data_IF_683181080897
#
_entry.id   IF_683181080897
#
_cell.length_a   1.000
_cell.length_b   1.000
_cell.length_c   1.000
_cell.angle_alpha   90.00
_cell.angle_beta   90.00
_cell.angle_gamma   90.00
#
_symmetry.space_group_name_H-M   'P 1'
#
loop_
_entity.id
_entity.type
_entity.pdbx_description
1 polymer ?
#
# COMPACT_ATOMS: atom_id res chain seq x y z
N UNK A 1 -5.67 -10.63 12.02
CA UNK A 1 -4.38 -9.73 12.34
C UNK A 1 -4.93 -8.63 11.35
N UNK A 2 -4.77 -7.76 11.64
CA UNK A 2 -4.56 -6.67 10.28
C UNK A 2 -3.09 -6.62 9.70
N UNK A 3 -3.20 -7.08 8.23
CA UNK A 3 -1.82 -7.20 7.15
C UNK A 3 -1.77 -5.86 6.66
N UNK A 4 -0.57 -4.84 6.86
CA UNK A 4 0.05 -4.07 5.90
C UNK A 4 0.52 -4.38 4.53
N UNK A 5 0.16 -3.59 3.85
CA UNK A 5 0.25 -3.58 2.21
C UNK A 5 0.53 -2.48 1.67
N UNK A 6 1.74 -2.51 1.21
CA UNK A 6 2.07 -0.91 -0.01
C UNK A 6 2.10 -1.34 -1.61
N UNK A 7 1.47 -0.28 -1.75
CA UNK A 7 0.80 -0.33 -3.10
C UNK A 7 1.15 0.80 -3.64
N UNK A 8 1.94 0.61 -4.91
CA UNK A 8 2.27 1.58 -6.05
C UNK A 8 1.34 2.02 -6.97
N UNK A 9 1.18 2.77 -7.16
CA UNK A 9 0.18 3.63 -7.95
C UNK A 9 0.94 4.11 -9.04
N UNK A 10 0.22 3.62 -10.41
CA UNK A 10 1.11 5.07 -11.67
C UNK A 10 0.06 6.21 -11.44
N UNK A 11 0.30 7.24 -11.29
CA UNK A 11 -0.37 8.72 -11.02
C UNK A 11 -0.85 9.08 -12.56
N UNK A 12 -0.24 8.62 -13.63
CA UNK A 12 -0.70 9.29 -14.66
C UNK A 12 -1.91 8.13 -15.65
N UNK A 13 -2.04 6.88 -15.02
CA UNK A 13 -2.76 5.95 -15.55
C UNK A 13 -3.78 5.67 -14.57
N UNK A 14 -3.78 5.95 -13.15
CA UNK A 14 -3.89 5.17 -11.97
C UNK A 14 -4.04 4.14 -11.80
N UNK A 15 -2.92 3.39 -12.46
CA UNK A 15 -2.68 1.80 -12.50
C UNK A 15 -2.05 1.34 -10.68
N UNK A 16 -2.15 0.24 -10.62
CA UNK A 16 -1.38 0.19 -9.68
C UNK A 16 -0.37 -1.37 -10.39
N UNK A 17 1.02 -0.95 -10.10
CA UNK A 17 1.71 -0.95 -10.92
C UNK A 17 2.34 -2.19 -9.92
N UNK A 18 2.52 -2.12 -8.97
CA UNK A 18 2.70 -2.92 -7.41
C UNK A 18 2.23 -3.13 -6.17
N UNK A 19 2.42 -3.81 -5.62
CA UNK A 19 2.25 -4.49 -3.82
C UNK A 19 2.86 -5.17 -3.66
N UNK A 20 3.68 -4.72 -2.33
CA UNK A 20 4.18 -5.41 -1.41
C UNK A 20 3.98 -6.13 -0.26
N UNK A 21 4.31 -6.62 0.78
CA UNK A 21 3.77 -7.57 1.43
C UNK A 21 3.20 -8.76 1.06
N UNK A 22 2.21 -8.76 2.37
CA UNK A 22 1.94 -8.38 3.72
C UNK A 22 2.81 -8.55 4.36
N UNK A 23 2.96 -7.54 5.35
CA UNK A 23 3.88 -7.08 6.50
C UNK A 23 3.09 -6.93 8.36
N UNK A 24 3.94 -7.16 8.85
CA UNK A 24 3.63 -7.21 10.18
C UNK A 24 3.51 -5.66 10.67
N UNK A 25 4.44 -4.87 10.21
CA UNK A 25 4.17 -3.48 10.58
C UNK A 25 3.88 -2.34 9.98
N UNK A 26 3.62 -0.75 9.80
CA UNK A 26 3.74 0.40 9.17
C UNK A 26 5.29 0.56 8.66
N UNK A 27 5.79 0.30 9.90
CA UNK A 27 7.55 -0.03 9.44
C UNK A 27 8.20 -0.35 8.81
N UNK A 28 8.22 -1.66 8.82
CA UNK A 28 8.57 -2.86 7.91
C UNK A 28 7.92 -2.63 6.56
N UNK A 29 6.72 -2.38 6.15
CA UNK A 29 6.41 -2.17 5.18
C UNK A 29 6.86 -0.98 4.33
N UNK A 30 6.98 0.27 5.03
CA UNK A 30 7.93 1.57 4.29
C UNK A 30 9.38 1.36 3.92
N UNK A 31 10.02 0.69 5.10
CA UNK A 31 10.91 0.06 4.87
C UNK A 31 11.44 -0.89 3.76
N UNK A 32 10.45 -1.65 3.50
CA UNK A 32 10.94 -2.37 2.12
C UNK A 32 10.85 -1.68 0.75
N UNK A 33 9.58 -0.34 0.71
CA UNK A 33 9.14 0.49 -0.23
C UNK A 33 10.64 1.22 -0.44
N UNK A 34 11.38 1.77 0.76
CA UNK A 34 12.59 2.56 0.26
C UNK A 34 13.73 1.64 -0.16
N UNK A 35 14.05 0.33 -0.01
CA UNK A 35 14.36 -0.70 -0.66
C UNK A 35 14.28 -1.07 -2.16
N UNK A 36 13.21 -1.00 -2.50
CA UNK A 36 12.62 -1.56 -3.49
C UNK A 36 12.57 0.06 -5.10
N UNK A 37 12.70 1.11 -3.93
CA UNK A 37 12.72 2.39 -4.43
C UNK A 37 14.24 2.55 -4.92
N UNK A 38 15.49 1.93 -3.95
CA UNK A 38 16.62 2.73 -3.43
C UNK A 38 17.00 4.21 -3.59
N UNK A 39 15.76 4.80 -2.46
CA UNK A 39 15.74 6.09 -2.22
C UNK A 39 14.88 6.27 -1.19
N UNK A 40 15.15 6.82 -0.12
CA UNK A 40 14.45 7.96 0.88
C UNK A 40 13.10 8.60 0.51
N UNK A 41 12.30 7.89 1.01
CA UNK A 41 10.65 8.79 0.75
C UNK A 41 10.38 9.47 2.32
N UNK A 42 9.86 10.93 1.54
CA UNK A 42 9.16 11.61 2.50
C UNK A 42 7.50 10.79 2.71
N UNK A 43 7.32 10.60 3.47
CA UNK A 43 5.56 9.98 4.18
C UNK A 43 5.13 10.88 5.08
N UNK A 44 3.77 11.18 4.21
CA UNK A 44 2.88 12.28 4.78
C UNK A 44 1.95 11.17 5.43
N UNK A 45 1.08 10.84 6.89
CA UNK A 45 0.67 10.31 7.55
C UNK A 45 -0.89 10.97 7.11
N UNK A 46 -1.71 9.91 6.58
CA UNK A 46 -3.19 10.38 6.68
C UNK A 46 -4.01 10.68 7.37
N UNK A 47 -5.00 10.82 8.00
CA UNK A 47 -6.17 10.97 8.29
C UNK A 47 -6.75 9.19 8.83
N UNK A 48 -6.77 8.01 8.04
CA UNK A 48 -7.17 6.93 7.72
C UNK A 48 -6.14 6.10 8.97
N UNK A 49 -5.06 6.51 8.89
CA UNK A 49 -3.36 6.00 9.51
C UNK A 49 -2.98 5.41 8.28
N UNK A 50 -3.26 5.86 6.98
CA UNK A 50 -2.04 5.33 5.95
C UNK A 50 -1.19 6.26 6.14
N UNK A 51 0.02 5.50 5.36
CA UNK A 51 0.97 6.58 5.03
C UNK A 51 1.04 6.43 3.25
N UNK A 52 1.46 7.66 2.66
CA UNK A 52 1.42 8.45 1.23
C UNK A 52 2.81 8.67 1.19
N UNK A 53 3.63 8.54 0.31
CA UNK A 53 4.70 8.93 -0.48
C UNK A 53 4.80 9.31 -1.83
N UNK A 54 5.09 10.11 -2.21
CA UNK A 54 4.90 10.72 -4.00
C UNK A 54 6.49 10.68 -4.09
N UNK A 55 6.67 9.91 -5.17
CA UNK A 55 7.55 9.80 -5.87
C UNK A 55 7.28 9.51 -7.61
N UNK A 56 7.12 10.65 -8.13
CA UNK A 56 6.36 11.18 -9.71
C UNK A 56 7.89 10.23 -10.77
N UNK A 57 7.31 8.94 -11.72
CA UNK A 57 5.32 8.98 -11.75
C UNK A 57 4.29 8.39 -10.86
N UNK A 58 5.44 7.66 -9.87
CA UNK A 58 4.69 6.96 -8.64
C UNK A 58 4.41 7.24 -7.71
N UNK A 59 2.69 7.03 -6.90
CA UNK A 59 2.10 6.82 -5.55
C UNK A 59 2.69 5.88 -4.98
N UNK A 60 3.05 5.74 -3.57
CA UNK A 60 3.39 4.45 -2.84
C UNK A 60 2.15 5.26 -2.08
N UNK A 61 1.43 4.36 -1.33
CA UNK A 61 0.36 4.08 -0.34
C UNK A 61 0.73 2.80 0.91
N UNK A 62 1.00 2.96 2.36
CA UNK A 62 1.09 2.07 2.80
C UNK A 62 -0.06 1.84 3.66
N UNK A 63 -0.64 1.27 3.84
CA UNK A 63 -2.31 0.50 4.64
C UNK A 63 -2.23 -0.46 5.23
N UNK A 64 -3.00 -0.54 6.49
CA UNK A 64 -3.26 -1.76 7.00
C UNK A 64 -4.78 -2.56 6.34
N UNK A 65 -4.75 -3.50 5.53
CA UNK A 65 -5.91 -3.69 5.23
C UNK A 65 -6.27 -5.25 6.42
N UNK A 66 -7.05 -5.23 6.66
CA UNK A 66 -8.24 -6.70 7.48
C UNK A 66 -8.51 -7.36 6.71
N UNK A 67 -7.87 -8.93 6.49
CA UNK A 67 -8.23 -9.76 6.17
C UNK A 67 -9.70 -9.65 6.09
N UNK A 68 -10.90 -9.01 5.61
CA UNK A 68 -11.76 -9.38 5.55
C UNK A 68 -12.11 -10.07 4.59
N UNK A 69 -11.96 -11.34 4.55
CA UNK A 69 -12.32 -12.69 3.81
C UNK A 69 -13.17 -12.09 2.73
N UNK A 70 -12.95 -12.64 1.67
CA UNK A 70 -13.64 -12.38 0.40
C UNK A 70 -15.09 -12.14 0.72
N UNK A 71 -15.81 -10.93 0.14
CA UNK A 71 -16.93 -10.32 0.14
C UNK A 71 -18.13 -11.56 -0.05
N UNK A 72 -18.34 -12.29 1.26
CA UNK A 72 -19.20 -13.19 0.53
C UNK A 72 -20.81 -13.05 -0.64
N UNK A 73 -20.90 -13.11 -1.18
CA UNK A 73 -21.99 -13.56 -2.54
C UNK A 73 -21.65 -13.24 -3.67
N UNK A 74 -20.89 -14.24 -4.28
CA UNK A 74 -21.85 -14.38 -5.61
C UNK A 74 -23.24 -14.23 -5.29
N UNK A 75 -23.86 -13.43 -6.32
CA UNK A 75 -24.97 -13.24 -6.30
C UNK A 75 -25.96 -14.69 -7.37
N UNK A 76 -26.40 -15.05 -6.63
CA UNK A 76 -27.94 -15.53 -7.07
C UNK A 76 -27.05 -16.72 -8.34
N UNK A 77 -26.85 -17.72 -8.60
CA UNK A 77 -27.26 -18.72 -9.26
C UNK A 77 -28.73 -19.19 -9.53
#
# INVERSE_FOLDING_TARGET
MSRIYATATHLPSGEVTRTLGPFETLHAARAAVIESVGQVLIWERQSTGAFVAEKYPLLWVVEARSESGPPGGCAIC
#
